data_IF_691839758272
#
_entry.id   IF_691839758272
#
_cell.length_a   1.000
_cell.length_b   1.000
_cell.length_c   1.000
_cell.angle_alpha   90.00
_cell.angle_beta   90.00
_cell.angle_gamma   90.00
#
_symmetry.space_group_name_H-M   'P 1'
#
loop_
_entity.id
_entity.type
_entity.pdbx_description
1 polymer ?
#
# COMPACT_ATOMS: atom_id res chain seq x y z
N UNK A 1 -51.63 23.33 10.67
CA UNK A 1 -50.04 23.54 10.74
C UNK A 1 -49.27 21.95 10.86
N UNK A 2 -49.58 21.06 11.49
CA UNK A 2 -49.65 19.66 11.95
C UNK A 2 -49.29 18.93 10.63
N UNK A 3 -50.30 18.90 9.39
CA UNK A 3 -50.02 18.22 8.25
C UNK A 3 -49.14 18.73 7.36
N UNK A 4 -48.56 19.57 7.94
CA UNK A 4 -47.65 20.75 6.68
C UNK A 4 -46.50 20.02 7.06
N UNK A 5 -46.46 20.16 8.63
CA UNK A 5 -44.93 19.73 9.53
C UNK A 5 -44.75 18.54 9.45
N UNK A 6 -45.52 17.55 9.35
CA UNK A 6 -45.51 15.62 8.90
C UNK A 6 -45.38 15.94 7.51
N UNK A 7 -45.55 16.36 6.38
CA UNK A 7 -45.38 16.50 5.41
C UNK A 7 -44.13 16.73 5.20
N UNK A 8 -43.33 18.06 5.53
CA UNK A 8 -42.13 18.44 5.53
C UNK A 8 -41.20 16.91 6.10
N UNK A 9 -41.26 16.71 7.28
CA UNK A 9 -40.56 15.74 8.21
C UNK A 9 -40.40 14.47 7.05
N UNK A 10 -41.66 13.88 6.42
CA UNK A 10 -41.89 12.68 5.99
C UNK A 10 -40.72 13.13 4.21
N UNK A 11 -40.88 14.35 3.99
CA UNK A 11 -39.85 14.60 2.59
C UNK A 11 -38.15 14.66 2.97
N UNK A 12 -37.84 15.20 4.48
CA UNK A 12 -36.94 15.21 5.06
C UNK A 12 -35.99 13.76 5.43
N UNK A 13 -37.19 12.99 5.63
CA UNK A 13 -36.49 12.02 5.91
C UNK A 13 -36.59 10.71 4.39
N UNK A 14 -37.32 11.19 3.63
CA UNK A 14 -37.62 10.90 1.85
C UNK A 14 -36.22 11.05 1.21
N UNK A 15 -35.60 12.10 1.24
CA UNK A 15 -34.44 12.44 1.05
C UNK A 15 -33.64 12.47 1.68
N UNK A 16 -33.42 11.76 3.14
CA UNK A 16 -32.11 11.31 3.77
C UNK A 16 -32.02 9.72 2.95
N UNK A 17 -33.14 8.85 3.14
CA UNK A 17 -33.43 7.89 2.99
C UNK A 17 -32.38 7.42 1.27
N UNK A 18 -33.10 8.36 0.40
CA UNK A 18 -32.67 8.26 -1.05
C UNK A 18 -30.83 8.38 -0.90
N UNK A 19 -30.52 9.71 -0.59
CA UNK A 19 -29.14 10.09 -0.19
C UNK A 19 -27.88 9.29 -0.06
N UNK A 20 -28.87 8.02 1.58
CA UNK A 20 -27.92 7.09 1.99
C UNK A 20 -28.01 6.08 0.78
N UNK A 21 -28.97 5.48 0.55
CA UNK A 21 -28.72 4.54 -0.65
C UNK A 21 -27.98 4.83 -1.77
N UNK A 22 -27.77 6.37 -2.30
CA UNK A 22 -27.27 6.59 -3.00
C UNK A 22 -25.92 6.54 -2.67
N UNK A 23 -25.52 7.53 -1.71
CA UNK A 23 -23.84 7.02 -1.11
C UNK A 23 -23.77 5.85 -0.92
N UNK A 24 -24.63 4.80 -0.33
CA UNK A 24 -24.41 3.13 -0.44
C UNK A 24 -24.07 3.09 -1.51
N UNK A 25 -24.47 3.34 -2.63
CA UNK A 25 -24.13 2.50 -4.00
C UNK A 25 -22.97 3.43 -4.29
N UNK A 26 -22.73 4.35 -4.19
CA UNK A 26 -21.45 4.84 -4.79
C UNK A 26 -20.47 4.42 -4.10
N UNK A 27 -20.37 4.64 -2.50
CA UNK A 27 -19.30 3.70 -1.61
C UNK A 27 -18.95 2.14 -1.86
N UNK A 28 -20.10 1.39 -2.72
CA UNK A 28 -19.94 0.10 -2.40
C UNK A 28 -18.69 -0.13 -3.01
N UNK A 29 -18.21 -1.46 -2.36
CA UNK A 29 -17.13 -2.43 -2.69
C UNK A 29 -17.38 -2.53 -4.26
N UNK A 30 -16.12 -2.16 -5.20
CA UNK A 30 -16.09 -1.56 -6.49
C UNK A 30 -15.08 -2.70 -7.49
N UNK A 31 -15.25 -4.05 -7.41
CA UNK A 31 -13.92 -5.26 -7.84
C UNK A 31 -13.89 -4.66 -9.32
N UNK A 32 -12.94 -4.87 -9.83
CA UNK A 32 -12.49 -5.23 -11.04
C UNK A 32 -13.09 -6.74 -11.92
N UNK A 33 -14.00 -6.59 -13.06
CA UNK A 33 -14.45 -8.29 -13.62
C UNK A 33 -13.65 -9.24 -13.39
N UNK A 34 -13.58 -10.19 -13.54
CA UNK A 34 -12.99 -11.67 -13.68
C UNK A 34 -12.62 -11.77 -15.11
N UNK A 35 -13.19 -11.12 -16.23
CA UNK A 35 -12.65 -10.77 -17.06
C UNK A 35 -11.24 -10.18 -17.57
N UNK A 36 -10.80 -8.90 -16.64
CA UNK A 36 -10.23 -7.91 -16.47
C UNK A 36 -8.87 -9.14 -16.22
N UNK A 37 -8.67 -9.71 -15.79
CA UNK A 37 -7.51 -10.69 -15.18
C UNK A 37 -7.38 -11.48 -16.56
N UNK A 38 -8.24 -11.89 -17.42
CA UNK A 38 -8.18 -12.93 -18.11
C UNK A 38 -6.82 -12.80 -19.02
N UNK A 39 -6.22 -13.15 -20.44
CA UNK A 39 -5.08 -13.29 -21.17
C UNK A 39 -4.05 -12.36 -20.50
N UNK A 40 -3.62 -12.49 -19.08
CA UNK A 40 -2.13 -11.61 -18.63
C UNK A 40 -1.26 -12.49 -18.96
N UNK A 41 -1.57 -13.87 -18.97
CA UNK A 41 -0.24 -14.89 -19.52
C UNK A 41 0.13 -15.71 -18.86
N UNK A 42 0.87 -16.65 -19.04
CA UNK A 42 1.61 -17.38 -17.35
C UNK A 42 1.95 -16.35 -16.74
N UNK A 43 2.04 -16.49 -15.25
CA UNK A 43 3.25 -15.56 -14.64
C UNK A 43 4.68 -15.78 -14.82
N UNK A 44 5.27 -14.88 -14.91
CA UNK A 44 6.85 -14.55 -14.58
C UNK A 44 7.32 -14.90 -13.08
N UNK A 45 7.84 -15.48 -13.01
CA UNK A 45 7.78 -15.92 -11.20
C UNK A 45 9.66 -15.45 -10.83
N UNK A 46 9.93 -14.79 -11.77
CA UNK A 46 11.18 -14.13 -11.52
C UNK A 46 10.83 -12.69 -11.31
N UNK A 47 9.46 -11.88 -12.48
CA UNK A 47 9.26 -10.68 -12.00
C UNK A 47 8.70 -11.08 -11.02
N UNK A 48 7.78 -11.44 -10.60
CA UNK A 48 7.18 -11.68 -9.48
C UNK A 48 7.88 -11.86 -8.30
N UNK A 49 8.82 -12.76 -8.37
CA UNK A 49 10.16 -12.08 -7.34
C UNK A 49 10.70 -10.74 -7.08
N UNK A 50 10.94 -10.24 -8.39
CA UNK A 50 11.34 -8.48 -7.63
C UNK A 50 10.24 -7.88 -7.30
N UNK A 51 8.96 -7.95 -7.83
CA UNK A 51 7.81 -7.21 -7.14
C UNK A 51 7.80 -8.00 -5.99
N UNK A 52 7.75 -8.79 -5.37
CA UNK A 52 7.57 -8.97 -4.00
C UNK A 52 8.77 -8.68 -3.31
N UNK A 53 9.91 -8.06 -3.24
CA UNK A 53 10.94 -7.14 -2.66
C UNK A 53 10.69 -5.86 -3.22
N UNK A 54 10.14 -5.77 -3.89
CA UNK A 54 9.93 -3.67 -3.96
C UNK A 54 8.59 -3.67 -3.12
N UNK A 55 7.64 -4.37 -3.12
CA UNK A 55 6.56 -4.44 -2.11
C UNK A 55 6.93 -4.86 -0.81
N UNK A 56 7.93 -5.02 -0.09
CA UNK A 56 8.31 -5.42 1.03
C UNK A 56 7.54 -6.07 1.64
N UNK A 57 7.03 -7.37 0.84
CA UNK A 57 5.89 -8.19 1.72
C UNK A 57 6.56 -9.10 2.84
N UNK A 58 7.60 -9.74 3.33
CA UNK A 58 7.96 -10.04 4.51
C UNK A 58 8.12 -8.97 5.44
N UNK A 59 8.19 -7.07 5.10
CA UNK A 59 8.53 -6.74 6.54
C UNK A 59 7.25 -6.68 7.20
N UNK A 60 6.11 -7.05 6.56
CA UNK A 60 4.34 -7.56 7.27
C UNK A 60 4.16 -8.69 7.50
N UNK A 61 4.48 -9.53 6.30
CA UNK A 61 4.15 -10.92 6.49
C UNK A 61 4.43 -12.27 6.97
N UNK A 62 6.07 -11.75 7.41
CA UNK A 62 6.43 -12.64 7.91
C UNK A 62 6.46 -13.05 9.45
N UNK A 63 6.44 -14.27 9.56
CA UNK A 63 6.14 -14.28 11.52
C UNK A 63 7.46 -13.13 11.98
N UNK A 64 6.90 -12.37 13.35
CA UNK A 64 7.77 -11.74 13.90
C UNK A 64 8.71 -12.10 14.55
N UNK A 65 10.00 -11.35 14.07
CA UNK A 65 11.48 -11.82 14.22
C UNK A 65 11.76 -13.10 13.39
N UNK A 66 10.99 -13.84 12.51
CA UNK A 66 11.69 -14.46 11.60
C UNK A 66 13.00 -14.18 10.97
N UNK A 67 14.07 -14.76 10.48
CA UNK A 67 15.31 -14.25 9.81
C UNK A 67 15.85 -15.28 8.97
N UNK A 68 16.63 -14.76 7.49
CA UNK A 68 17.22 -15.22 6.53
C UNK A 68 15.45 -15.96 6.13
N UNK A 69 15.71 -16.95 5.38
CA UNK A 69 14.71 -18.04 4.71
C UNK A 69 13.58 -17.88 5.37
N UNK A 70 13.59 -17.74 7.17
CA UNK A 70 12.01 -18.01 7.37
C UNK A 70 11.22 -16.93 6.93
N UNK A 71 11.72 -15.35 6.60
CA UNK A 71 10.69 -14.40 6.25
C UNK A 71 10.13 -14.69 4.92
N UNK A 72 10.45 -15.83 4.04
CA UNK A 72 9.37 -16.18 3.31
C UNK A 72 8.16 -17.18 3.37
N UNK A 73 8.48 -17.82 4.48
CA UNK A 73 7.09 -18.01 5.19
C UNK A 73 6.04 -16.86 5.82
N UNK A 74 5.23 -16.64 5.15
CA UNK A 74 4.27 -15.36 4.87
C UNK A 74 3.40 -15.60 6.02
N UNK A 75 3.76 -16.12 6.98
CA UNK A 75 2.39 -16.58 8.02
C UNK A 75 1.47 -15.46 8.71
N UNK A 76 2.03 -14.18 8.51
CA UNK A 76 1.32 -12.95 9.39
C UNK A 76 1.26 -12.77 10.90
N UNK A 77 0.31 -12.55 11.31
CA UNK A 77 0.44 -12.42 12.47
C UNK A 77 0.83 -10.84 13.49
N UNK A 78 1.58 -10.27 12.79
CA UNK A 78 2.29 -8.81 12.92
C UNK A 78 1.04 -8.03 13.23
N UNK A 79 1.14 -7.74 14.93
CA UNK A 79 0.31 -6.75 15.24
C UNK A 79 0.43 -5.40 14.61
N UNK A 80 -0.27 -4.72 14.51
CA UNK A 80 0.01 -3.01 14.09
C UNK A 80 -0.72 -2.18 15.07
N UNK A 81 -0.18 -1.41 15.88
CA UNK A 81 -0.73 -0.51 16.70
C UNK A 81 -0.94 0.89 15.58
N UNK A 82 -2.14 1.58 16.09
CA UNK A 82 -2.17 2.75 15.28
C UNK A 82 -3.55 3.59 16.25
N UNK A 83 -3.48 4.78 15.89
CA UNK A 83 -4.62 5.71 16.98
C UNK A 83 -5.88 4.73 16.55
N UNK A 84 -6.41 4.27 15.37
CA UNK A 84 -7.62 3.78 15.00
C UNK A 84 -7.74 1.99 15.63
N UNK A 85 -6.86 1.31 16.78
CA UNK A 85 -6.78 0.12 17.21
C UNK A 85 -5.76 -0.95 16.51
N UNK A 86 -6.10 -2.12 16.66
CA UNK A 86 -5.12 -3.12 16.18
C UNK A 86 -5.29 -3.86 14.99
N UNK A 87 -3.98 -3.34 14.03
CA UNK A 87 -4.78 -4.12 13.01
C UNK A 87 -3.75 -5.71 12.81
N UNK A 88 -4.01 -6.30 12.63
CA UNK A 88 -3.83 -7.74 12.69
C UNK A 88 -3.25 -8.34 11.19
N UNK A 89 -1.82 -8.46 10.98
CA UNK A 89 -1.45 -8.62 9.43
C UNK A 89 -1.89 -10.40 9.17
N UNK A 90 -2.73 -10.36 7.95
CA UNK A 90 -3.58 -11.65 7.76
C UNK A 90 -1.57 -12.92 6.98
N UNK A 91 -1.90 -14.20 7.20
CA UNK A 91 -1.73 -14.84 6.60
C UNK A 91 -1.35 -14.56 4.89
N UNK A 92 -0.95 -14.74 3.96
CA UNK A 92 -0.69 -14.70 2.74
C UNK A 92 -0.01 -15.19 1.89
N UNK A 93 0.57 -16.63 2.65
CA UNK A 93 1.18 -18.02 1.97
C UNK A 93 0.51 -19.21 1.28
N UNK A 94 1.24 -19.79 0.26
CA UNK A 94 -0.11 -20.69 0.01
C UNK A 94 -0.78 -21.70 0.31
N UNK A 95 -1.10 -21.33 1.77
CA UNK A 95 -1.70 -22.56 2.62
C UNK A 95 -3.18 -22.54 2.17
N UNK A 96 -3.91 -23.22 1.69
CA UNK A 96 -5.46 -23.26 1.18
C UNK A 96 -6.65 -22.92 2.49
N UNK A 97 -5.99 -23.03 3.79
CA UNK A 97 -7.06 -22.94 4.48
C UNK A 97 -7.00 -21.11 5.56
N UNK A 98 -5.70 -21.33 5.65
CA UNK A 98 -4.95 -20.34 6.73
C UNK A 98 -4.64 -18.91 5.57
N UNK A 99 -4.05 -19.01 4.45
CA UNK A 99 -3.60 -18.28 3.67
C UNK A 99 -4.76 -18.41 2.30
N UNK A 100 -3.41 -17.21 1.43
CA UNK A 100 -4.47 -17.27 -0.12
C UNK A 100 -3.94 -18.19 -0.85
N UNK A 101 -4.26 -19.91 -0.58
CA UNK A 101 -4.03 -20.56 -1.69
C UNK A 101 -5.16 -21.11 -2.32
N UNK A 102 -6.14 -20.71 -1.87
CA UNK A 102 -7.93 -21.18 -2.69
C UNK A 102 -7.96 -19.59 -3.82
N UNK A 103 -7.15 -18.63 -3.15
CA UNK A 103 -7.61 -17.64 -4.32
C UNK A 103 -7.43 -17.26 -5.86
N UNK A 104 -8.15 -16.95 -6.35
CA UNK A 104 -8.27 -16.70 -7.71
C UNK A 104 -7.33 -15.30 -7.94
N UNK A 105 -6.80 -15.39 -9.46
CA UNK A 105 -5.38 -14.18 -9.48
C UNK A 105 -7.00 -12.56 -9.14
N UNK A 106 -8.31 -12.58 -10.22
CA UNK A 106 -9.43 -11.60 -10.24
C UNK A 106 -9.12 -11.02 -8.47
N UNK A 107 -9.16 -12.35 -7.18
CA UNK A 107 -9.55 -12.10 -6.20
C UNK A 107 -8.33 -11.15 -5.17
N UNK A 108 -6.97 -11.72 -5.67
CA UNK A 108 -5.60 -11.32 -5.63
C UNK A 108 -5.42 -10.47 -5.71
N UNK A 109 -6.09 -9.81 -7.13
CA UNK A 109 -5.84 -8.17 -8.20
C UNK A 109 -6.88 -7.40 -7.39
N UNK A 110 -8.10 -7.68 -7.05
CA UNK A 110 -8.94 -6.98 -6.37
C UNK A 110 -8.58 -6.16 -4.57
N UNK A 111 -7.78 -7.15 -4.10
CA UNK A 111 -7.04 -6.85 -2.59
C UNK A 111 -6.24 -5.76 -3.05
N UNK A 112 -4.99 -6.07 -3.65
CA UNK A 112 -4.49 -5.20 -4.38
C UNK A 112 -4.47 -3.60 -4.98
N UNK A 113 -5.30 -4.25 -6.07
CA UNK A 113 -6.12 -2.99 -6.35
C UNK A 113 -6.68 -1.82 -6.76
N UNK A 114 -7.55 -2.60 -5.62
CA UNK A 114 -9.17 -2.25 -5.63
C UNK A 114 -9.48 -2.11 -3.99
N UNK A 115 -8.68 -2.61 -3.06
CA UNK A 115 -9.11 -2.73 -1.32
C UNK A 115 -9.98 -3.70 -1.54
N UNK A 116 -10.34 -4.76 -1.99
CA UNK A 116 -11.50 -5.67 -1.59
C UNK A 116 -11.24 -7.15 -1.83
N UNK A 117 -11.94 -7.65 -0.46
CA UNK A 117 -11.80 -8.78 -0.05
C UNK A 117 -12.27 -10.13 -1.02
N UNK A 118 -12.62 -11.12 -0.99
CA UNK A 118 -12.81 -12.20 -1.55
C UNK A 118 -14.27 -11.86 -1.62
N UNK A 119 -14.46 -11.86 -0.20
CA UNK A 119 -16.22 -11.79 -0.15
C UNK A 119 -17.14 -10.61 -0.10
N UNK A 120 -16.02 -9.67 -1.04
CA UNK A 120 -16.40 -8.77 -0.80
C UNK A 120 -16.34 -6.94 -0.52
N UNK A 121 -16.15 -7.08 0.94
CA UNK A 121 -15.53 -6.52 2.03
C UNK A 121 -14.57 -5.39 1.07
N UNK A 122 -14.48 -4.14 1.75
CA UNK A 122 -13.77 -3.16 2.12
C UNK A 122 -12.69 -3.72 3.02
N UNK A 123 -11.35 -3.64 2.28
CA UNK A 123 -9.86 -3.96 2.68
C UNK A 123 -9.55 -2.32 3.51
N UNK A 124 -9.10 -2.76 4.59
CA UNK A 124 -8.42 -1.58 5.42
C UNK A 124 -7.15 -1.03 4.86
N UNK A 125 -6.83 0.54 5.27
CA UNK A 125 -5.95 1.05 4.63
C UNK A 125 -4.52 0.78 4.96
N UNK A 126 -4.33 0.00 5.71
CA UNK A 126 -3.11 0.06 6.75
C UNK A 126 -2.69 -1.43 5.89
N UNK A 127 -3.52 -2.18 4.86
CA UNK A 127 -3.16 -2.43 3.58
C UNK A 127 -3.11 -1.65 2.55
N UNK A 128 -1.78 -1.25 2.33
CA UNK A 128 -1.21 -0.29 0.94
C UNK A 128 -1.90 -0.45 -0.17
N UNK A 129 -3.13 -0.90 -0.91
CA UNK A 129 -3.54 -0.96 -1.89
C UNK A 129 -4.05 0.33 -2.40
N UNK A 130 -3.90 1.29 -1.82
CA UNK A 130 -3.72 2.87 -2.29
C UNK A 130 -2.60 2.98 -3.46
N UNK A 131 -1.56 3.01 -2.63
CA UNK A 131 -0.37 2.75 -3.19
C UNK A 131 -0.08 1.58 -4.73
N UNK A 132 -0.44 0.27 -4.42
CA UNK A 132 -0.75 -1.10 -5.37
C UNK A 132 -1.50 -0.34 -6.38
N UNK A 133 -2.71 0.03 -6.41
CA UNK A 133 -3.29 0.19 -7.42
C UNK A 133 -2.75 0.88 -8.74
N UNK A 134 -2.15 1.61 -8.24
CA UNK A 134 -1.07 1.54 -9.80
C UNK A 134 0.32 0.73 -9.80
N UNK A 135 -0.04 -0.39 -9.75
CA UNK A 135 0.93 -1.05 -10.24
C UNK A 135 0.38 -1.99 -10.86
N UNK A 136 0.95 -2.56 -12.46
CA UNK A 136 0.43 -3.07 -13.78
C UNK A 136 -0.42 -4.32 -13.32
N UNK A 137 -0.68 -4.58 -13.96
CA UNK A 137 -1.65 -5.85 -13.95
C UNK A 137 -0.78 -7.15 -14.63
N UNK A 138 -0.09 -6.92 -15.07
CA UNK A 138 0.90 -8.10 -15.45
C UNK A 138 2.18 -8.41 -13.87
N UNK A 139 2.18 -7.20 -13.66
CA UNK A 139 3.05 -7.27 -11.78
C UNK A 139 2.42 -7.81 -10.77
N UNK A 140 1.07 -7.93 -10.57
CA UNK A 140 0.14 -8.07 -9.89
C UNK A 140 0.18 -10.13 -9.97
N UNK A 141 -0.20 -10.30 -11.34
CA UNK A 141 -0.26 -11.66 -11.75
C UNK A 141 1.09 -12.41 -11.68
N UNK A 142 2.02 -12.03 -11.67
CA UNK A 142 3.82 -12.48 -11.48
C UNK A 142 3.71 -12.29 -10.46
N UNK A 143 3.77 -11.62 -9.00
CA UNK A 143 3.53 -11.34 -8.02
C UNK A 143 2.58 -12.64 -7.38
N UNK A 144 1.64 -12.89 -7.98
CA UNK A 144 0.84 -13.75 -7.29
C UNK A 144 1.20 -15.28 -7.79
N UNK A 145 1.76 -15.14 -9.10
CA UNK A 145 2.92 -16.47 -9.21
C UNK A 145 3.79 -16.90 -8.18
N UNK A 146 4.49 -15.74 -8.22
CA UNK A 146 5.99 -15.86 -6.91
C UNK A 146 5.21 -16.25 -5.42
N UNK A 147 4.11 -15.92 -5.37
CA UNK A 147 3.49 -16.42 -3.52
C UNK A 147 2.82 -17.44 -3.63
N UNK A 148 2.54 -18.16 -5.14
CA UNK A 148 2.58 -19.53 -4.82
C UNK A 148 3.68 -20.96 -4.91
N UNK A 149 5.01 -19.82 -5.06
CA UNK A 149 5.91 -20.97 -5.30
C UNK A 149 6.64 -20.83 -3.35
N UNK A 150 6.29 -20.32 -2.58
CA UNK A 150 6.39 -19.71 -1.86
C UNK A 150 6.26 -20.89 -0.43
N UNK A 151 6.73 -21.44 0.43
CA UNK A 151 6.43 -21.86 1.63
C UNK A 151 4.92 -21.75 2.42
N UNK A 152 4.05 -23.12 3.03
CA UNK A 152 3.05 -22.78 3.26
C UNK A 152 3.37 -22.43 4.47
N UNK A 153 2.06 -21.79 5.71
CA UNK A 153 1.87 -21.78 6.65
C UNK A 153 0.47 -22.08 7.39
N UNK A 154 0.35 -22.78 7.93
CA UNK A 154 -0.93 -22.64 8.96
C UNK A 154 -1.20 -21.82 9.69
N UNK A 155 -0.87 -20.92 10.01
CA UNK A 155 -0.77 -19.99 10.94
C UNK A 155 -1.95 -19.16 10.39
N UNK A 156 -3.30 -19.14 11.77
CA UNK A 156 -4.43 -18.52 11.56
C UNK A 156 -4.35 -16.92 12.21
N UNK A 157 -3.65 -15.96 11.31
CA UNK A 157 -3.89 -14.63 12.08
C UNK A 157 -5.13 -14.06 12.81
N UNK A 158 -4.92 -13.42 13.97
CA UNK A 158 -6.11 -13.09 14.88
C UNK A 158 -7.00 -12.05 14.02
N UNK A 159 -8.12 -11.82 14.35
CA UNK A 159 -9.00 -10.52 13.81
C UNK A 159 -8.32 -9.11 14.06
N UNK A 160 -8.38 -8.30 13.12
CA UNK A 160 -8.68 -6.97 13.95
C UNK A 160 -9.24 -6.55 15.06
N UNK A 161 -8.37 -6.14 16.03
CA UNK A 161 -9.14 -5.18 17.47
C UNK A 161 -8.93 -3.90 17.45
N UNK A 162 -10.59 -3.38 16.92
CA UNK A 162 -11.10 -1.87 16.14
C UNK A 162 -12.09 -1.42 16.79
N UNK A 163 -11.80 -0.24 17.54
CA UNK A 163 -13.24 -0.05 18.35
C UNK A 163 -14.03 0.97 17.61
N UNK A 164 -15.37 0.60 18.38
CA UNK A 164 -16.48 1.85 16.90
C UNK A 164 -15.89 3.03 17.45
N UNK A 165 -16.09 4.06 15.99
CA UNK A 165 -16.54 3.24 14.76
C UNK A 165 -15.69 2.62 13.44
N UNK A 166 -14.28 2.49 14.14
CA UNK A 166 -13.81 1.81 12.85
C UNK A 166 -13.54 0.56 12.59
N UNK A 167 -14.45 -0.23 13.64
CA UNK A 167 -14.81 -1.80 13.12
C UNK A 167 -15.88 -1.75 11.76
N UNK A 168 -16.34 -0.55 11.66
CA UNK A 168 -17.57 -0.28 10.66
C UNK A 168 -16.91 -0.61 9.28
N UNK A 169 -17.18 -1.74 8.31
CA UNK A 169 -16.48 -1.67 7.27
C UNK A 169 -17.08 -1.00 6.17
N UNK A 170 -18.14 -0.26 6.24
CA UNK A 170 -19.23 0.25 5.00
C UNK A 170 -18.21 1.86 5.50
N UNK A 171 -18.17 2.21 6.84
CA UNK A 171 -17.57 3.84 6.83
C UNK A 171 -16.27 3.90 5.58
N UNK A 172 -15.17 3.12 5.32
CA UNK A 172 -14.62 2.41 4.73
C UNK A 172 -14.84 2.98 2.76
N UNK A 173 -15.97 2.69 2.52
CA UNK A 173 -16.59 3.20 1.55
C UNK A 173 -16.54 4.77 1.18
N UNK A 174 -16.76 5.51 2.38
CA UNK A 174 -16.55 6.83 2.45
C UNK A 174 -15.61 7.01 2.46
N UNK A 175 -14.43 7.03 2.93
CA UNK A 175 -12.91 7.27 3.16
C UNK A 175 -12.62 6.73 2.03
N UNK A 176 -12.69 5.44 1.39
CA UNK A 176 -12.16 5.41 -0.25
C UNK A 176 -13.01 6.12 -1.15
N UNK A 177 -14.24 6.99 -1.44
CA UNK A 177 -14.45 7.97 -2.16
C UNK A 177 -13.26 9.37 -1.72
N UNK A 178 -12.92 9.48 -0.50
CA UNK A 178 -12.26 10.79 -0.31
C UNK A 178 -10.68 10.53 -1.24
N UNK A 179 -10.45 9.29 -0.62
CA UNK A 179 -8.70 9.24 -0.94
C UNK A 179 -8.24 8.27 -1.73
N UNK A 180 -8.87 7.31 -2.06
CA UNK A 180 -8.84 6.14 -3.22
C UNK A 180 -8.51 6.71 -4.18
N UNK A 181 -7.08 6.95 -5.07
CA UNK A 181 -6.64 7.31 -6.45
C UNK A 181 -5.84 6.52 -6.89
N UNK A 182 -6.25 6.31 -8.18
CA UNK A 182 -4.86 5.32 -8.82
C UNK A 182 -4.25 5.59 -9.92
N UNK A 183 -4.29 7.20 -10.24
CA UNK A 183 -3.48 7.61 -11.03
C UNK A 183 -2.34 8.01 -10.20
N UNK A 184 -1.16 8.34 -10.83
CA UNK A 184 -0.09 8.85 -10.34
C UNK A 184 0.03 10.24 -9.67
N UNK A 185 0.80 10.02 -8.79
CA UNK A 185 0.97 11.48 -7.45
C UNK A 185 1.58 12.43 -8.28
N UNK A 186 2.26 12.40 -8.95
CA UNK A 186 3.55 13.27 -9.63
C UNK A 186 2.85 13.51 -11.32
N UNK A 187 3.07 14.25 -11.41
CA UNK A 187 2.62 14.90 -13.14
C UNK A 187 4.24 15.00 -13.50
N UNK A 188 4.54 14.20 -14.33
CA UNK A 188 5.75 14.93 -14.98
C UNK A 188 5.64 14.92 -16.44
N UNK A 189 6.68 15.71 -16.85
CA UNK A 189 6.80 16.56 -17.78
C UNK A 189 7.28 15.86 -18.82
N UNK A 190 7.36 14.89 -19.95
CA UNK A 190 7.52 14.10 -20.56
C UNK A 190 9.13 13.45 -20.08
N UNK A 191 8.82 12.75 -18.54
CA UNK A 191 10.03 12.12 -18.21
C UNK A 191 10.43 10.79 -18.99
N UNK A 192 11.80 10.59 -19.11
CA UNK A 192 12.18 9.74 -19.65
C UNK A 192 12.51 8.51 -18.96
N UNK A 193 12.63 7.16 -19.90
CA UNK A 193 11.93 5.97 -19.15
C UNK A 193 12.58 5.53 -17.77
N UNK A 194 13.85 5.98 -17.00
CA UNK A 194 14.19 5.53 -16.09
C UNK A 194 13.04 6.21 -15.04
N UNK A 195 12.72 7.38 -15.10
CA UNK A 195 12.11 8.03 -14.00
C UNK A 195 10.97 7.74 -14.45
N UNK A 196 10.27 7.14 -15.03
CA UNK A 196 8.77 6.16 -15.15
C UNK A 196 9.42 4.96 -14.52
N UNK A 197 10.51 4.35 -14.61
CA UNK A 197 10.50 3.58 -14.02
C UNK A 197 10.13 3.61 -12.20
N UNK A 198 11.08 4.92 -11.91
CA UNK A 198 11.27 5.31 -10.45
C UNK A 198 10.15 5.75 -9.96
N UNK A 199 9.26 6.69 -10.97
CA UNK A 199 7.90 6.67 -10.09
C UNK A 199 6.55 5.91 -9.89
N UNK A 200 6.85 4.28 -11.32
CA UNK A 200 6.25 3.60 -10.64
C UNK A 200 6.98 2.68 -9.53
N UNK A 201 7.94 2.87 -8.89
CA UNK A 201 8.43 2.00 -7.78
C UNK A 201 8.26 2.79 -6.99
N UNK A 202 8.15 3.92 -6.68
CA UNK A 202 7.87 4.76 -5.63
C UNK A 202 6.52 4.76 -5.32
N UNK A 203 5.90 4.79 -6.23
CA UNK A 203 4.15 5.68 -6.10
C UNK A 203 3.65 4.12 -5.88
N UNK A 204 4.36 3.29 -6.44
CA UNK A 204 3.14 1.94 -6.50
C UNK A 204 3.63 0.62 -5.45
N UNK A 205 4.60 -0.71 -6.24
CA UNK A 205 4.85 -1.57 -5.11
C UNK A 205 5.84 -0.78 -4.10
N UNK A 206 6.78 -0.22 -4.42
CA UNK A 206 7.50 0.60 -3.24
C UNK A 206 6.97 1.34 -2.36
N UNK A 207 5.54 1.82 -2.29
CA UNK A 207 4.79 2.71 -1.29
C UNK A 207 5.41 3.44 -0.53
N UNK A 208 6.31 4.63 -1.06
CA UNK A 208 7.33 4.73 0.10
C UNK A 208 6.47 6.16 0.48
N UNK A 209 5.39 6.69 -0.28
CA UNK A 209 4.34 7.66 0.22
C UNK A 209 3.54 7.04 1.60
N UNK A 210 3.60 5.96 1.80
CA UNK A 210 2.88 5.81 3.12
C UNK A 210 3.51 5.42 4.12
N UNK A 211 4.77 6.15 3.94
CA UNK A 211 5.73 6.47 5.35
C UNK A 211 6.07 8.15 5.19
N UNK A 212 6.45 8.19 3.79
CA UNK A 212 7.38 9.61 3.34
C UNK A 212 5.83 10.50 3.26
N UNK A 213 4.78 10.48 3.38
CA UNK A 213 4.01 11.70 3.48
C UNK A 213 2.69 12.14 4.49
N UNK A 214 2.74 12.67 5.27
CA UNK A 214 1.77 13.15 6.00
C UNK A 214 0.10 13.21 5.93
N UNK A 215 -0.28 12.55 6.95
CA UNK A 215 -1.78 12.38 6.92
C UNK A 215 -2.77 13.65 7.33
N UNK A 216 -3.88 13.45 6.77
CA UNK A 216 -4.94 14.78 7.76
C UNK A 216 -5.31 13.66 8.63
N UNK A 217 -6.31 14.68 9.56
CA UNK A 217 -7.09 13.77 10.79
C UNK A 217 -7.78 12.18 10.76
N UNK A 218 -8.14 12.03 9.16
CA UNK A 218 -9.08 10.72 8.68
C UNK A 218 -8.36 9.76 8.52
N UNK A 219 -6.99 10.04 8.14
CA UNK A 219 -5.53 9.17 7.90
C UNK A 219 -5.61 9.04 6.21
N UNK A 220 -6.10 10.41 5.58
CA UNK A 220 -5.80 9.88 4.08
C UNK A 220 -4.60 11.20 3.86
N UNK A 221 -3.83 10.66 3.27
CA UNK A 221 -2.73 11.52 2.67
C UNK A 221 -2.94 13.12 2.36
N UNK A 222 -1.91 13.76 2.56
CA UNK A 222 -2.13 15.05 2.35
C UNK A 222 -1.48 15.19 0.14
N UNK A 223 -1.90 15.58 -0.07
CA UNK A 223 -1.51 15.54 -1.68
C UNK A 223 -0.10 16.64 -2.36
N UNK A 224 -0.28 17.66 -1.73
CA UNK A 224 0.36 18.53 -1.44
C UNK A 224 1.29 18.81 -1.02
N UNK A 225 1.70 17.57 0.05
CA UNK A 225 3.03 17.25 0.75
C UNK A 225 3.62 16.11 0.15
N UNK A 226 3.24 15.14 -0.69
CA UNK A 226 4.05 14.25 -1.22
C UNK A 226 5.48 14.31 -0.74
N UNK A 227 5.88 13.23 -0.32
CA UNK A 227 7.04 12.63 0.18
C UNK A 227 7.66 13.96 1.15
N UNK A 228 7.15 14.66 1.59
CA UNK A 228 7.55 16.09 2.10
C UNK A 228 8.01 15.43 4.41
N UNK A 229 8.03 14.12 4.15
CA UNK A 229 8.18 13.76 5.58
C UNK A 229 6.93 13.44 6.56
N UNK A 230 6.97 12.73 7.67
CA UNK A 230 5.66 12.36 8.24
C UNK A 230 6.21 12.34 9.84
N UNK A 231 5.45 12.86 11.10
CA UNK A 231 5.54 12.16 12.14
C UNK A 231 5.36 10.59 12.05
N UNK A 232 6.87 10.06 12.91
CA UNK A 232 7.02 8.42 13.10
C UNK A 232 5.37 7.72 13.28
N UNK A 233 4.79 7.09 12.98
CA UNK A 233 3.54 6.22 13.38
C UNK A 233 4.07 5.18 14.40
N UNK A 234 4.87 4.87 14.84
CA UNK A 234 5.53 4.02 15.35
C UNK A 234 6.00 4.53 17.00
N UNK A 235 5.95 6.07 17.12
CA UNK A 235 6.72 6.47 18.67
C UNK A 235 6.93 7.97 18.14
N UNK A 236 8.60 7.98 19.24
CA UNK A 236 8.96 9.42 18.61
C UNK A 236 9.86 9.73 17.63
N UNK A 237 10.01 10.52 17.27
CA UNK A 237 10.78 10.99 15.89
C UNK A 237 9.94 11.11 14.51
N UNK A 238 10.65 11.77 13.71
CA UNK A 238 10.04 11.89 12.01
C UNK A 238 10.63 11.06 11.30
N UNK A 239 9.54 10.41 10.71
CA UNK A 239 9.65 10.22 9.09
C UNK A 239 10.33 11.12 8.23
N UNK A 240 11.76 11.40 7.61
CA UNK A 240 12.38 12.68 6.85
C UNK A 240 11.41 12.41 5.46
N UNK A 241 11.52 13.76 5.34
CA UNK A 241 11.38 14.23 3.87
C UNK A 241 12.17 13.36 2.95
N UNK A 242 12.01 13.44 1.97
CA UNK A 242 12.62 12.74 0.58
C UNK A 242 12.47 13.43 -0.36
N UNK A 243 12.28 14.31 -0.84
CA UNK A 243 12.32 15.33 -1.94
C UNK A 243 13.51 16.01 -1.93
N UNK A 244 13.57 16.77 -3.35
CA UNK A 244 14.68 17.39 -3.38
C UNK A 244 15.56 18.40 -3.09
N UNK A 245 14.47 19.46 -2.27
CA UNK A 245 14.44 19.99 -1.38
C UNK A 245 14.94 20.37 0.40
N UNK A 246 14.92 18.45 0.61
CA UNK A 246 14.93 18.30 1.93
C UNK A 246 16.29 18.25 2.43
N UNK A 247 16.26 18.87 3.98
CA UNK A 247 17.87 18.64 4.33
C UNK A 247 18.56 17.13 4.86
N UNK A 248 17.76 16.25 4.56
CA UNK A 248 17.71 14.83 4.38
C UNK A 248 18.69 14.31 3.15
N UNK A 249 18.45 14.43 2.21
CA UNK A 249 18.65 13.98 0.63
C UNK A 249 18.65 14.96 -0.13
N UNK A 250 18.37 15.98 -0.13
CA UNK A 250 18.95 16.89 -1.01
C UNK A 250 19.95 17.48 -1.41
N UNK A 251 21.20 17.26 -0.71
CA UNK A 251 22.34 17.34 -1.25
C UNK A 251 23.11 16.22 -1.71
N UNK A 252 21.92 15.06 -1.57
CA UNK A 252 22.75 13.35 -1.88
C UNK A 252 22.54 13.89 -3.63
N UNK A 253 23.70 13.19 -4.11
CA UNK A 253 23.48 12.74 -5.56
C UNK A 253 22.40 11.72 -5.96
N UNK A 254 22.03 11.12 -7.49
CA UNK A 254 21.47 10.07 -7.63
C UNK A 254 22.31 8.69 -6.89
N UNK A 255 23.65 8.93 -7.28
CA UNK A 255 24.18 7.82 -6.85
C UNK A 255 24.33 7.54 -5.10
N UNK A 256 24.66 8.61 -4.45
CA UNK A 256 24.06 8.28 -2.96
C UNK A 256 22.78 7.83 -2.94
N UNK A 257 21.72 8.29 -3.33
CA UNK A 257 20.38 7.68 -2.70
C UNK A 257 20.62 6.31 -3.62
N UNK A 258 20.85 5.96 -4.24
CA UNK A 258 20.96 4.51 -4.69
C UNK A 258 22.32 3.72 -3.83
N UNK A 259 23.28 4.57 -3.66
CA UNK A 259 24.29 3.47 -2.71
C UNK A 259 23.33 3.13 -1.61
N UNK A 260 22.80 4.53 -1.16
CA UNK A 260 21.77 4.25 0.33
C UNK A 260 20.87 2.87 0.57
N UNK A 261 20.10 2.95 -0.62
CA UNK A 261 19.15 2.10 -1.07
C UNK A 261 19.69 0.43 -0.78
N UNK A 262 21.08 0.65 -2.09
CA UNK A 262 22.09 -0.94 -2.43
C UNK A 262 22.46 -1.47 -0.63
N UNK A 263 22.69 -0.51 0.03
CA UNK A 263 23.87 -0.64 1.41
C UNK A 263 23.47 -0.76 2.38
N UNK A 264 22.36 0.50 2.65
CA UNK A 264 22.05 0.65 4.12
C UNK A 264 23.00 1.97 4.54
N UNK A 265 23.83 2.41 4.13
CA UNK A 265 24.97 3.53 4.65
C UNK A 265 24.75 4.83 3.49
N UNK A 266 24.27 5.73 4.65
CA UNK A 266 24.08 6.89 4.02
C UNK A 266 25.57 7.55 3.71
N UNK A 267 25.30 8.54 3.16
CA UNK A 267 27.16 9.37 2.39
C UNK A 267 27.79 9.38 3.40
N UNK A 268 27.15 10.05 4.50
CA UNK A 268 28.76 10.38 5.87
C UNK A 268 28.37 9.35 6.91
N UNK A 269 28.64 8.09 6.26
CA UNK A 269 28.71 6.66 6.89
C UNK A 269 27.97 6.34 7.87
N UNK A 270 26.56 7.34 8.29
CA UNK A 270 25.26 6.57 9.12
C UNK A 270 24.58 5.41 8.19
N UNK A 271 24.20 5.09 9.01
CA UNK A 271 23.34 3.86 8.94
C UNK A 271 21.65 3.56 8.83
N UNK A 272 21.03 3.77 7.76
CA UNK A 272 19.23 2.80 7.69
C UNK A 272 18.91 2.64 9.66
N UNK A 273 18.20 3.31 9.95
CA UNK A 273 17.61 2.98 11.16
C UNK A 273 16.15 2.63 11.05
N UNK A 274 15.22 2.27 12.30
CA UNK A 274 13.90 1.69 12.56
C UNK A 274 13.46 0.70 11.28
N UNK A 275 12.23 1.17 10.79
CA UNK A 275 11.65 0.48 10.02
C UNK A 275 12.36 0.64 8.65
N UNK A 276 13.02 1.89 8.11
CA UNK A 276 13.66 2.00 6.73
C UNK A 276 14.61 0.42 6.70
N UNK A 277 14.82 0.16 7.89
CA UNK A 277 16.07 -1.27 7.76
C UNK A 277 15.16 -1.81 7.18
N UNK A 278 14.24 -2.59 7.44
CA UNK A 278 13.69 -3.24 6.62
C UNK A 278 13.27 -2.93 5.39
N UNK A 279 12.81 -2.03 4.93
CA UNK A 279 12.68 -1.23 3.62
C UNK A 279 13.59 -1.54 2.65
N UNK A 280 14.72 -0.80 3.20
CA UNK A 280 16.52 -1.10 2.63
C UNK A 280 16.95 -2.40 2.20
N UNK A 281 16.81 -3.38 3.29
CA UNK A 281 16.87 -4.56 2.91
C UNK A 281 16.22 -5.06 1.84
N UNK A 282 14.94 -4.89 1.49
CA UNK A 282 13.85 -5.29 0.56
C UNK A 282 14.69 -4.92 -0.65
N UNK A 283 14.25 -3.41 -0.67
CA UNK A 283 14.93 -2.85 -1.53
C UNK A 283 16.68 -3.05 -2.27
N UNK A 284 17.09 -3.64 -1.36
CA UNK A 284 18.42 -4.68 -1.84
C UNK A 284 18.42 -5.41 -3.07
N UNK A 285 17.39 -6.20 -3.04
CA UNK A 285 17.26 -7.08 -3.95
C UNK A 285 16.39 -6.96 -5.32
N UNK A 286 16.34 -5.57 -5.22
CA UNK A 286 16.27 -5.34 -6.88
C UNK A 286 17.56 -4.80 -7.93
N UNK A 287 17.34 -5.14 -9.01
CA UNK A 287 18.64 -4.92 -9.86
C UNK A 287 18.68 -3.36 -9.59
N UNK A 288 20.14 -2.79 -10.07
CA UNK A 288 20.44 -1.79 -9.42
C UNK A 288 20.16 -0.80 -10.32
N UNK A 289 19.51 -1.04 -11.85
CA UNK A 289 18.98 -0.01 -12.39
C UNK A 289 17.44 0.65 -11.85
N UNK A 290 16.90 -0.49 -11.26
CA UNK A 290 16.07 0.14 -10.38
C UNK A 290 16.19 0.71 -9.25
N UNK A 291 17.04 0.87 -8.21
CA UNK A 291 17.79 1.29 -7.29
C UNK A 291 18.09 2.50 -8.07
N UNK A 292 18.52 3.15 -9.38
CA UNK A 292 18.91 4.26 -9.89
C UNK A 292 17.82 4.92 -10.01
N UNK A 293 16.57 4.58 -10.68
CA UNK A 293 15.59 4.86 -11.71
C UNK A 293 14.50 5.59 -9.82
N UNK A 294 14.39 4.72 -9.04
CA UNK A 294 13.92 5.30 -7.60
C UNK A 294 14.48 6.51 -7.33
N UNK A 295 16.08 6.93 -7.39
CA UNK A 295 17.20 7.82 -6.94
C UNK A 295 16.51 8.68 -7.96
N UNK A 296 16.26 8.59 -9.69
CA UNK A 296 16.13 9.67 -10.65
C UNK A 296 14.84 10.26 -10.33
N UNK A 297 13.86 9.42 -9.51
CA UNK A 297 12.64 10.40 -9.60
C UNK A 297 12.24 11.05 -8.54
N UNK A 298 13.05 10.19 -7.32
CA UNK A 298 13.06 10.98 -5.92
C UNK A 298 14.01 12.67 -6.10
N UNK A 299 14.80 13.02 -7.31
CA UNK A 299 15.02 14.01 -7.35
C UNK A 299 13.96 14.76 -8.38
N UNK A 300 13.41 14.25 -9.30
CA UNK A 300 12.38 14.69 -10.17
C UNK A 300 10.97 15.07 -9.60
N UNK A 301 10.71 14.63 -8.20
CA UNK A 301 9.74 15.14 -7.55
C UNK A 301 9.81 16.18 -7.39
N UNK A 302 8.60 17.23 -7.04
CA UNK A 302 8.36 19.02 -6.38
C UNK A 302 9.33 18.67 -5.36
N UNK A 303 10.07 19.79 -4.95
CA UNK A 303 10.51 20.19 -3.96
C UNK A 303 9.82 20.44 -2.63
N UNK A 304 10.13 20.09 -1.26
CA UNK A 304 9.00 20.71 -0.04
C UNK A 304 10.05 21.44 1.05
#
# INVERSE_FOLDING_TARGET
MVRRFIRFLLCLVGIAVVGGAVFYVITAPNPLPDSHWSGLGEADVKNGETVFWAGGCVSCHAAPGAQGDAKLVLSGGLALKSPFGTFHVPNVSPDEKAGIGTWTLAQFGNAMKRGVAPNGDHLYPSFPYGSYARMSDKDVNDLFGYLKTLPKSANVAPPHELPFPFNIRLALGGWKFLYFNEQPRVALENPDEKVKRGQYLVEGPGHCGECHTPRDALGGFKPDMWLAGAPNPEGEGRIPDITPGSKAIGSWSEGDIANYLETGFTPDFDSAGGSMTEVQQNIAHLPKSDLEAIAAYLKAVPSH
#
